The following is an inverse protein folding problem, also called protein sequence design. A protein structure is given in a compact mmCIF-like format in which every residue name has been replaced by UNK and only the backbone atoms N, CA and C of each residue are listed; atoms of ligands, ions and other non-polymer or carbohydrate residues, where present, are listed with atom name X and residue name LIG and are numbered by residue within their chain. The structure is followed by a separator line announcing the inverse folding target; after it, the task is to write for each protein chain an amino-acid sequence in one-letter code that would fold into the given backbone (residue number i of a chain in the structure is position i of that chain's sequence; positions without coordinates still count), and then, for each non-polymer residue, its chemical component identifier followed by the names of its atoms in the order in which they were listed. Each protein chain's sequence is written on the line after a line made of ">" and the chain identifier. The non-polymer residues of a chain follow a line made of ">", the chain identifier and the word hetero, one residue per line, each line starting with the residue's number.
data_IF_152601603537
#
_entry.id   IF_152601603537
#
_cell.length_a   1.000
_cell.length_b   1.000
_cell.length_c   1.000
_cell.angle_alpha   90.00
_cell.angle_beta   90.00
_cell.angle_gamma   90.00
#
_symmetry.space_group_name_H-M   'P 1'
#
loop_
_entity.id
_entity.type
_entity.pdbx_description
1 polymer ?
#
# COMPACT_ATOMS: atom_id res chain seq x y z
N UNK A 1 2.82 -14.53 -23.80
CA UNK A 1 3.12 -13.73 -23.28
C UNK A 1 2.72 -13.99 -21.50
N UNK A 2 4.19 -13.60 -21.06
CA UNK A 2 4.46 -13.29 -19.59
C UNK A 2 3.09 -13.04 -19.06
N UNK A 3 2.70 -13.52 -17.55
CA UNK A 3 1.87 -13.25 -16.89
C UNK A 3 3.05 -12.42 -16.14
N UNK A 4 3.08 -11.07 -15.25
CA UNK A 4 3.92 -10.25 -14.54
C UNK A 4 3.25 -10.97 -12.84
N UNK A 5 3.71 -11.50 -12.23
CA UNK A 5 4.12 -11.88 -10.93
C UNK A 5 4.65 -11.26 -9.95
N UNK A 6 5.39 -10.43 -10.43
CA UNK A 6 6.10 -9.33 -9.92
C UNK A 6 5.37 -8.15 -9.04
N UNK A 7 6.03 -7.66 -8.24
CA UNK A 7 5.06 -6.64 -7.49
C UNK A 7 5.85 -5.43 -6.45
N UNK A 8 5.77 -4.52 -6.58
CA UNK A 8 6.58 -3.81 -5.92
C UNK A 8 5.21 -2.74 -4.71
N UNK A 9 5.82 -3.39 -3.45
CA UNK A 9 4.68 -2.85 -2.56
C UNK A 9 5.05 -1.03 -1.93
N UNK A 10 4.18 -0.26 -2.34
CA UNK A 10 4.79 0.99 -1.58
C UNK A 10 3.74 1.68 -0.23
N UNK A 11 4.42 2.06 0.68
CA UNK A 11 3.65 2.55 1.68
C UNK A 11 3.63 4.01 2.06
N UNK A 12 3.08 5.10 1.98
CA UNK A 12 3.39 6.50 2.35
C UNK A 12 3.24 6.60 3.93
N UNK A 13 3.95 7.11 4.20
CA UNK A 13 3.93 7.28 6.33
C UNK A 13 4.27 8.55 6.53
N UNK A 14 3.20 8.95 7.34
CA UNK A 14 3.65 10.62 7.68
C UNK A 14 3.18 10.31 9.77
N UNK A 15 3.95 10.46 10.40
CA UNK A 15 3.93 10.14 11.54
C UNK A 15 2.69 9.15 12.50
N UNK A 16 2.12 8.13 11.54
CA UNK A 16 1.56 6.80 12.25
C UNK A 16 2.45 5.73 12.51
N UNK A 17 3.72 6.04 13.47
CA UNK A 17 4.67 5.00 12.87
C UNK A 17 4.19 3.22 13.83
N UNK A 18 3.06 3.71 14.99
CA UNK A 18 2.71 2.25 15.47
C UNK A 18 1.61 1.54 14.57
N UNK A 19 0.86 2.15 14.15
CA UNK A 19 -0.03 1.34 12.78
C UNK A 19 1.09 0.95 11.44
N UNK A 20 1.87 2.06 11.08
CA UNK A 20 2.85 1.42 9.93
C UNK A 20 4.12 0.28 10.26
N UNK A 21 4.50 0.32 11.26
CA UNK A 21 5.48 -1.02 11.85
C UNK A 21 4.57 -2.29 11.58
N UNK A 22 3.55 -2.43 12.76
CA UNK A 22 2.15 -3.16 12.27
C UNK A 22 1.99 -3.59 10.72
N UNK A 23 1.67 -2.63 10.18
CA UNK A 23 1.67 -3.32 8.44
C UNK A 23 2.25 -4.07 8.01
N UNK A 24 3.57 -3.06 8.36
CA UNK A 24 4.84 -3.27 7.36
C UNK A 24 5.51 -4.96 8.18
N UNK A 25 5.26 -5.18 9.17
CA UNK A 25 5.66 -6.42 9.56
C UNK A 25 4.69 -7.80 9.25
N UNK A 26 3.58 -7.20 8.67
CA UNK A 26 2.53 -8.11 7.98
C UNK A 26 2.67 -8.72 7.14
N UNK A 27 3.70 -8.15 6.24
CA UNK A 27 3.74 -8.02 4.71
C UNK A 27 5.26 -8.24 4.41
N UNK A 28 5.88 -7.86 5.52
CA UNK A 28 7.97 -8.12 5.09
C UNK A 28 8.60 -9.53 4.81
N UNK A 29 7.76 -10.36 4.88
CA UNK A 29 8.17 -11.91 4.57
C UNK A 29 7.26 -11.98 2.91
N UNK A 30 6.42 -11.42 2.61
CA UNK A 30 5.32 -11.44 1.37
C UNK A 30 6.35 -11.88 0.26
N UNK A 31 7.46 -11.81 0.07
CA UNK A 31 8.46 -12.03 -0.69
C UNK A 31 8.67 -10.97 -2.34
N UNK A 32 7.18 -9.67 -1.92
CA UNK A 32 7.47 -8.52 -2.97
C UNK A 32 8.54 -7.76 -2.24
N UNK A 33 9.43 -6.75 -2.91
CA UNK A 33 10.14 -5.78 -2.39
C UNK A 33 8.59 -4.42 -1.85
N UNK A 34 9.21 -4.02 -0.66
CA UNK A 34 8.83 -3.14 -0.01
C UNK A 34 9.34 -2.04 -0.26
N UNK A 35 8.55 -0.40 0.03
CA UNK A 35 9.09 0.71 -0.28
C UNK A 35 8.26 1.38 0.53
N UNK A 36 9.18 1.79 1.90
CA UNK A 36 8.32 2.93 2.82
C UNK A 36 8.38 4.31 2.71
N UNK A 37 7.54 4.99 2.22
CA UNK A 37 7.75 6.97 1.84
C UNK A 37 7.78 7.54 3.11
N UNK A 38 8.51 7.96 3.65
CA UNK A 38 8.08 9.17 4.75
C UNK A 38 7.90 10.20 4.24
N UNK A 39 6.75 10.55 4.42
CA UNK A 39 6.77 12.16 4.27
C UNK A 39 6.54 13.18 5.29
N UNK A 40 7.67 13.51 5.94
CA UNK A 40 7.95 14.22 6.32
C UNK A 40 7.63 14.11 8.07
N UNK A 41 7.85 13.18 8.54
CA UNK A 41 7.60 12.31 9.77
C UNK A 41 8.31 13.03 10.94
N UNK A 42 8.12 13.36 12.11
CA UNK A 42 8.98 13.37 13.17
C UNK A 42 10.41 13.14 13.10
N UNK A 43 11.55 13.75 13.64
CA UNK A 43 12.63 13.37 13.69
C UNK A 43 12.98 11.87 14.53
N UNK A 44 11.79 11.73 15.49
CA UNK A 44 11.97 10.78 16.05
C UNK A 44 11.39 9.23 15.60
N UNK A 45 9.93 9.50 14.54
CA UNK A 45 9.43 8.92 13.83
C UNK A 45 10.44 8.12 12.52
N UNK A 46 11.14 9.19 12.38
CA UNK A 46 11.92 9.13 10.71
C UNK A 46 12.98 8.30 11.24
N UNK A 47 13.04 8.50 12.41
CA UNK A 47 14.55 7.65 12.90
C UNK A 47 14.33 5.87 13.52
N UNK A 48 13.30 5.94 13.69
CA UNK A 48 12.18 4.45 14.20
C UNK A 48 12.13 3.87 12.56
N UNK A 49 11.60 5.01 11.58
CA UNK A 49 11.55 4.23 10.18
C UNK A 49 12.99 3.63 10.26
N UNK A 50 13.81 4.45 10.22
CA UNK A 50 15.23 3.88 9.59
C UNK A 50 16.01 2.41 10.75
N UNK A 51 15.56 2.22 11.69
CA UNK A 51 15.29 0.98 12.67
C UNK A 51 14.79 0.25 11.26
N UNK A 52 13.84 0.50 11.41
CA UNK A 52 12.92 -0.75 10.58
C UNK A 52 13.39 -1.49 9.91
N UNK A 53 14.36 -0.47 8.67
CA UNK A 53 14.43 -0.90 7.57
C UNK A 53 15.74 -1.60 7.92
N UNK A 54 16.56 -1.34 8.77
CA UNK A 54 17.88 -2.15 9.17
C UNK A 54 17.58 -3.09 9.64
N UNK A 55 16.88 -3.50 10.64
CA UNK A 55 15.88 -4.68 11.32
C UNK A 55 15.49 -5.63 10.67
N UNK A 56 14.78 -5.32 9.33
CA UNK A 56 13.50 -5.93 8.66
C UNK A 56 14.49 -5.85 7.35
N UNK A 57 15.64 -5.55 7.11
CA UNK A 57 15.77 -5.17 4.96
C UNK A 57 14.76 -4.45 3.98
N UNK A 58 13.75 -4.01 4.53
CA UNK A 58 13.03 -3.04 4.00
C UNK A 58 13.66 -1.26 3.36
N UNK A 59 12.68 -1.15 2.34
CA UNK A 59 13.68 0.01 1.62
C UNK A 59 13.20 1.23 2.20
N UNK A 60 13.12 2.58 3.10
CA UNK A 60 13.00 3.56 3.57
C UNK A 60 13.01 4.75 2.48
N UNK A 61 12.49 5.49 2.42
CA UNK A 61 13.18 6.70 1.54
C UNK A 61 12.06 7.73 1.72
N UNK A 62 12.92 8.99 2.44
CA UNK A 62 12.32 9.78 3.33
C UNK A 62 12.46 11.17 2.01
N UNK A 63 11.28 11.80 2.04
CA UNK A 63 10.77 12.73 0.88
C UNK A 63 11.67 14.01 1.40
N UNK A 64 11.91 14.45 2.43
CA UNK A 64 12.81 15.37 2.42
C UNK A 64 14.35 15.05 1.83
N UNK A 65 14.58 14.54 1.93
CA UNK A 65 16.14 14.01 0.51
C UNK A 65 15.75 14.79 -0.70
N UNK A 66 14.48 14.41 -1.15
CA UNK A 66 13.98 14.64 -2.29
C UNK A 66 13.62 16.05 -3.04
N UNK A 67 12.68 16.69 -2.33
CA UNK A 67 11.60 18.00 -2.32
C UNK A 67 11.65 18.68 -1.11
N UNK A 68 11.57 19.85 -1.26
CA UNK A 68 11.42 21.08 -0.23
C UNK A 68 10.10 21.12 -0.23
N UNK A 69 9.21 20.55 -0.71
CA UNK A 69 7.54 20.47 -0.76
C UNK A 69 7.30 20.09 0.61
N UNK A 70 6.47 20.65 0.93
CA UNK A 70 5.67 20.14 2.24
C UNK A 70 4.38 19.19 1.95
N UNK A 71 4.54 18.18 3.30
CA UNK A 71 3.65 17.36 3.12
C UNK A 71 2.02 17.84 2.71
N UNK A 72 1.22 16.93 2.24
CA UNK A 72 1.48 15.90 1.54
C UNK A 72 1.94 15.59 -0.03
N UNK A 73 3.20 14.61 0.09
CA UNK A 73 3.63 14.61 -0.74
C UNK A 73 3.47 13.05 -1.69
N UNK A 74 1.91 13.13 -1.72
CA UNK A 74 1.54 11.83 -2.23
C UNK A 74 1.30 11.19 -3.61
N UNK A 75 1.27 12.49 -4.36
CA UNK A 75 1.43 12.40 -5.69
C UNK A 75 2.78 12.24 -6.57
N UNK A 76 4.17 12.62 -5.76
CA UNK A 76 5.32 12.37 -6.12
C UNK A 76 5.45 10.88 -5.32
N UNK A 77 4.86 10.59 -4.34
CA UNK A 77 5.75 9.11 -4.06
C UNK A 77 4.61 8.06 -5.31
N UNK A 78 3.71 8.32 -5.78
CA UNK A 78 2.87 7.55 -6.83
C UNK A 78 3.88 7.83 -8.18
N UNK A 79 3.86 9.07 -8.91
CA UNK A 79 4.82 8.90 -9.62
C UNK A 79 6.09 8.15 -9.96
N UNK A 80 7.15 8.32 -8.58
CA UNK A 80 8.25 7.56 -8.47
C UNK A 80 8.37 6.40 -8.68
N UNK A 81 7.07 5.52 -7.98
CA UNK A 81 6.82 4.28 -7.09
C UNK A 81 6.19 3.77 -9.00
N UNK A 82 5.61 4.44 -9.46
CA UNK A 82 4.88 4.02 -10.68
C UNK A 82 5.86 4.07 -12.35
N UNK A 83 7.09 5.00 -11.43
CA UNK A 83 7.95 4.78 -12.86
C UNK A 83 9.29 3.63 -12.58
N UNK A 84 9.19 2.84 -11.25
CA UNK A 84 10.41 2.21 -11.05
C UNK A 84 9.36 0.81 -11.21
N UNK A 85 8.11 0.81 -11.09
CA UNK A 85 7.08 -0.30 -11.37
C UNK A 85 7.25 -0.39 -12.42
N UNK A 86 7.21 0.28 -13.88
CA UNK A 86 7.49 0.35 -15.42
C UNK A 86 8.31 -0.39 -15.81
N UNK A 87 9.61 0.31 -15.34
CA UNK A 87 11.02 0.13 -15.16
C UNK A 87 11.25 -1.56 -15.09
N UNK A 88 10.68 -2.07 -13.92
CA UNK A 88 11.26 -3.34 -13.63
C UNK A 88 10.09 -3.90 -13.93
N UNK A 89 9.04 -3.92 -14.65
CA UNK A 89 8.10 -4.87 -14.95
C UNK A 89 7.10 -5.48 -14.05
N UNK A 90 7.19 -4.70 -13.12
CA UNK A 90 6.66 -4.92 -11.56
C UNK A 90 5.11 -4.79 -11.60
N UNK A 91 3.66 -4.93 -10.77
CA UNK A 91 2.64 -4.12 -10.67
C UNK A 91 2.75 -4.06 -9.01
N UNK A 92 2.57 -1.97 -9.28
CA UNK A 92 2.43 -0.88 -8.56
C UNK A 92 1.18 -1.96 -7.29
N UNK A 93 1.51 -2.29 -6.19
CA UNK A 93 0.57 -2.02 -5.03
C UNK A 93 1.19 -1.18 -3.62
N UNK A 94 -0.01 -0.37 -3.62
CA UNK A 94 -0.20 0.68 -2.46
C UNK A 94 -0.72 0.07 -0.85
N UNK A 95 -0.34 0.21 -0.04
CA UNK A 95 -0.79 -0.33 1.40
C UNK A 95 -0.61 1.01 1.87
N UNK A 96 -1.85 1.64 2.54
CA UNK A 96 -2.06 2.86 3.72
C UNK A 96 -1.43 2.44 5.09
N UNK A 97 -0.85 3.16 5.65
CA UNK A 97 0.05 3.00 6.81
C UNK A 97 -0.52 2.62 8.13
N UNK A 98 -2.20 2.55 7.74
CA UNK A 98 -2.83 2.08 8.95
C UNK A 98 -3.58 1.08 8.80
N UNK A 99 -3.48 0.38 7.71
CA UNK A 99 -4.10 -0.95 7.07
C UNK A 99 -3.23 -2.22 7.14
N UNK A 100 -3.69 -3.00 8.24
CA UNK A 100 -3.24 -3.86 8.22
C UNK A 100 -3.75 -5.52 6.88
N UNK A 101 -3.20 -5.68 6.38
CA UNK A 101 -3.31 -6.57 4.89
C UNK A 101 -2.63 -8.29 5.22
N UNK A 102 -2.71 -9.07 4.68
CA UNK A 102 -2.07 -10.26 4.61
C UNK A 102 -1.62 -10.76 3.45
N UNK A 103 -0.55 -11.55 3.59
CA UNK A 103 0.12 -11.77 2.42
C UNK A 103 -0.81 -12.90 1.60
N UNK A 104 -1.52 -13.50 1.95
CA UNK A 104 -2.96 -14.01 1.00
C UNK A 104 -3.77 -13.16 0.29
N UNK A 105 -4.04 -11.93 0.85
CA UNK A 105 -4.86 -10.84 0.50
C UNK A 105 -3.55 -10.46 -0.57
N UNK A 106 -2.63 -10.38 -0.36
CA UNK A 106 -1.67 -9.68 -1.86
C UNK A 106 -1.35 -11.09 -2.90
N UNK A 107 -1.54 -11.89 -2.39
CA UNK A 107 -1.16 -12.67 -3.74
C UNK A 107 -2.62 -12.97 -4.53
N UNK A 108 -3.86 -12.98 -3.59
CA UNK A 108 -5.27 -12.93 -4.27
C UNK A 108 -5.25 -12.00 -5.35
N UNK A 109 -4.86 -10.32 -4.75
CA UNK A 109 -4.91 -9.49 -5.57
C UNK A 109 -4.20 -9.51 -6.92
N UNK A 110 -2.85 -9.84 -6.53
CA UNK A 110 -2.33 -10.26 -8.24
C UNK A 110 -2.53 -11.26 -9.22
N UNK A 111 -3.13 -12.66 -8.42
CA UNK A 111 -3.64 -13.86 -9.15
C UNK A 111 -5.11 -13.30 -9.98
N UNK A 112 -5.76 -11.97 -9.83
CA UNK A 112 -6.67 -11.42 -10.47
C UNK A 112 -6.71 -10.27 -11.71
N UNK A 113 -5.12 -9.85 -11.32
CA UNK A 113 -5.10 -9.24 -12.35
C UNK A 113 -5.11 -9.83 -13.70
N UNK A 114 -5.44 -8.75 -15.00
CA UNK A 114 -5.70 -9.41 -16.29
C UNK A 114 -5.44 -8.66 -17.17
N UNK A 115 -5.00 -8.75 -18.38
CA UNK A 115 -5.46 -7.47 -19.79
C UNK A 115 -6.40 -6.59 -19.70
N UNK A 116 -7.27 -6.90 -19.03
CA UNK A 116 -8.59 -6.14 -18.56
C UNK A 116 -8.89 -5.07 -17.64
N UNK A 117 -7.89 -5.36 -16.59
CA UNK A 117 -8.13 -5.01 -15.74
C UNK A 117 -7.30 -3.59 -15.32
N UNK A 118 -7.53 -2.68 -14.90
CA UNK A 118 -6.55 -1.61 -14.69
C UNK A 118 -5.83 -1.02 -13.19
N UNK A 119 -6.94 -1.34 -12.31
CA UNK A 119 -6.65 -1.36 -10.77
C UNK A 119 -7.90 -2.74 -10.06
N UNK A 120 -7.62 -3.01 -9.33
CA UNK A 120 -8.23 -3.69 -8.25
C UNK A 120 -7.62 -3.43 -6.83
N UNK A 121 -8.92 -3.70 -5.93
CA UNK A 121 -8.98 -2.87 -4.71
C UNK A 121 -9.42 -4.15 -3.64
N UNK A 122 -8.68 -4.13 -2.50
CA UNK A 122 -9.57 -5.19 -1.42
C UNK A 122 -10.19 -3.91 -0.64
N UNK A 123 -11.25 -4.43 -0.42
CA UNK A 123 -12.09 -4.32 0.73
C UNK A 123 -11.76 -3.97 1.93
N UNK A 124 -11.15 -3.10 2.79
CA UNK A 124 -10.80 -3.03 4.39
C UNK A 124 -11.97 -2.85 5.46
N UNK A 125 -12.20 -3.78 6.06
CA UNK A 125 -13.34 -3.78 7.24
C UNK A 125 -12.31 -3.05 8.40
N UNK A 126 -13.68 -3.28 9.53
CA UNK A 126 -12.87 -2.70 11.20
C UNK A 126 -12.69 -3.77 11.95
N UNK A 127 -12.07 -3.77 12.81
CA UNK A 127 -11.66 -5.53 14.05
C UNK A 127 -12.41 -6.01 13.73
N UNK A 128 -14.03 -5.68 13.95
CA UNK A 128 -15.42 -6.79 13.89
C UNK A 128 -15.42 -7.20 12.83
N UNK A 129 -14.88 -6.90 11.79
CA UNK A 129 -14.95 -7.30 10.37
C UNK A 129 -16.42 -6.34 9.44
N UNK A 130 -17.08 -5.55 10.07
CA UNK A 130 -17.87 -4.51 9.78
C UNK A 130 -16.90 -3.61 8.47
N UNK A 131 -17.03 -3.21 7.08
CA UNK A 131 -16.65 -2.65 5.95
C UNK A 131 -16.56 -1.44 6.77
N UNK A 132 -15.01 -1.18 6.33
CA UNK A 132 -14.69 0.15 6.34
C UNK A 132 -14.55 0.97 5.03
N UNK A 133 -16.54 1.19 5.13
CA UNK A 133 -16.52 2.46 4.00
C UNK A 133 -17.05 3.50 4.50
N UNK A 134 -16.48 4.88 3.76
CA UNK A 134 -16.89 6.39 4.30
C UNK A 134 -17.76 6.67 3.58
N UNK A 135 -18.75 6.03 2.23
CA UNK A 135 -19.76 6.67 1.63
C UNK A 135 -20.85 5.67 1.79
N UNK A 136 -21.75 6.36 1.87
CA UNK A 136 -23.26 6.11 2.39
C UNK A 136 -23.99 4.72 1.16
N UNK A 137 -23.64 4.90 -0.52
CA UNK A 137 -24.27 4.47 -1.19
C UNK A 137 -23.25 3.21 -1.19
N UNK A 138 -22.48 2.61 -0.50
CA UNK A 138 -21.61 1.38 -0.59
C UNK A 138 -22.42 0.31 0.90
N UNK A 139 -23.38 1.27 1.63
CA UNK A 139 -23.69 0.22 2.30
C UNK A 139 -24.26 -0.80 2.16
N UNK A 140 -25.22 -0.74 0.86
CA UNK A 140 -25.67 -2.13 0.49
C UNK A 140 -24.99 -3.12 -0.01
N UNK A 141 -23.43 -3.36 0.06
CA UNK A 141 -22.71 -3.96 -0.17
C UNK A 141 -22.30 -4.88 1.06
N UNK A 142 -22.46 -4.76 2.18
CA UNK A 142 -22.46 -5.48 3.43
C UNK A 142 -23.36 -6.53 3.33
N UNK A 143 -24.61 -6.65 3.03
CA UNK A 143 -25.83 -7.31 2.90
C UNK A 143 -25.42 -8.84 1.55
N UNK A 144 -24.82 -8.40 0.52
CA UNK A 144 -24.84 -9.03 -0.36
C UNK A 144 -23.43 -10.32 -0.25
N UNK A 145 -22.51 -9.75 0.30
CA UNK A 145 -20.89 -10.48 -0.17
C UNK A 145 -20.21 -9.56 -0.75
N UNK A 146 -19.58 -9.36 -1.12
CA UNK A 146 -18.15 -8.58 -1.97
C UNK A 146 -17.83 -9.24 -2.78
N UNK A 147 -17.93 -10.56 -2.95
CA UNK A 147 -17.10 -11.51 -3.62
C UNK A 147 -17.27 -11.05 -5.50
N UNK A 148 -18.04 -10.78 -5.74
CA UNK A 148 -18.37 -9.88 -7.41
C UNK A 148 -18.35 -8.89 -7.90
N UNK A 149 -18.60 -8.13 -7.32
CA UNK A 149 -19.04 -6.43 -7.79
C UNK A 149 -17.92 -5.65 -8.02
N UNK A 150 -18.22 -5.07 -9.37
CA UNK A 150 -17.26 -4.28 -9.90
C UNK A 150 -18.14 -2.62 -9.62
N UNK A 151 -16.67 -1.83 -8.86
CA UNK A 151 -16.70 -0.78 -8.33
C UNK A 151 -16.37 0.33 -10.01
N UNK A 152 -16.94 1.41 -9.72
CA UNK A 152 -16.54 2.12 -11.23
C UNK A 152 -16.63 3.49 -10.86
N UNK A 153 -15.21 3.81 -10.41
CA UNK A 153 -14.74 5.29 -10.04
C UNK A 153 -14.75 6.33 -10.52
N UNK A 154 -15.68 7.39 -10.59
CA UNK A 154 -15.44 8.72 -11.40
C UNK A 154 -14.48 9.79 -11.53
#
# INVERSE_FOLDING_TARGET
>A
MEIITNAHIIMPVKDSIDTAEQAIRAIVHSGYTLTVYDDYSTPANAAHLDALQRGLGIKVIHISDHTDHPSPNYRWVLINAQKECMKEGAHLIIIESDVIISEQTINTLISRVSKRVGMIAAVTTDANGNINFPYEYAKHLQTDGISNKRFSFC
#
